data_IF_004366467444
#
_entry.id   IF_004366467444
#
_cell.length_a   1.000
_cell.length_b   1.000
_cell.length_c   1.000
_cell.angle_alpha   90.00
_cell.angle_beta   90.00
_cell.angle_gamma   90.00
#
_symmetry.space_group_name_H-M   'P 1'
#
loop_
_entity.id
_entity.type
_entity.pdbx_description
1 polymer ?
#
# COMPACT_ATOMS: atom_id res chain seq x y z
N UNK A 1 13.57 -15.58 -6.25
CA UNK A 1 12.69 -15.90 -5.34
C UNK A 1 11.38 -15.63 -5.33
N UNK A 2 10.44 -16.65 -6.15
CA UNK A 2 9.15 -16.26 -5.83
C UNK A 2 8.59 -16.64 -4.65
N UNK A 3 8.53 -15.93 -3.96
CA UNK A 3 7.69 -15.81 -2.47
C UNK A 3 6.40 -16.67 -2.53
N UNK A 4 6.48 -18.00 -2.11
CA UNK A 4 5.51 -18.78 -2.43
C UNK A 4 4.08 -18.56 -1.58
N UNK A 5 3.43 -17.78 -1.80
CA UNK A 5 1.83 -17.89 -0.66
C UNK A 5 1.96 -18.94 0.29
N UNK A 6 2.56 -18.36 1.45
CA UNK A 6 1.89 -19.42 2.83
C UNK A 6 0.66 -19.70 2.41
N UNK A 7 0.50 -21.24 3.07
CA UNK A 7 -0.78 -21.72 3.59
C UNK A 7 -1.16 -21.21 4.90
N UNK A 8 -1.94 -20.58 5.16
CA UNK A 8 -2.24 -19.73 6.53
C UNK A 8 -3.46 -20.54 7.35
N UNK A 9 -4.13 -21.18 6.84
CA UNK A 9 -5.48 -22.25 7.75
C UNK A 9 -5.70 -23.44 6.66
N UNK A 10 -5.68 -25.02 7.25
CA UNK A 10 -6.09 -25.62 7.08
C UNK A 10 -7.33 -26.18 7.73
N UNK A 11 -8.64 -26.08 7.36
CA UNK A 11 -9.90 -26.67 7.94
C UNK A 11 -10.36 -27.72 7.57
N UNK A 12 -10.45 -28.77 8.23
CA UNK A 12 -10.72 -30.19 7.51
C UNK A 12 -12.31 -30.37 8.05
N UNK A 13 -12.72 -31.20 7.03
CA UNK A 13 -14.31 -31.49 7.44
C UNK A 13 -14.52 -32.48 7.87
N UNK A 14 -15.29 -33.11 8.90
CA UNK A 14 -16.10 -34.44 9.62
C UNK A 14 -15.17 -35.39 9.21
N UNK A 15 -14.39 -35.95 9.77
CA UNK A 15 -13.69 -36.90 9.71
C UNK A 15 -12.87 -37.40 8.69
N UNK A 16 -12.83 -36.06 8.00
CA UNK A 16 -10.98 -36.16 7.27
C UNK A 16 -10.09 -36.06 7.83
N UNK A 17 -8.70 -35.93 8.19
CA UNK A 17 -7.66 -36.00 8.50
C UNK A 17 -6.55 -34.92 7.62
N UNK A 18 -6.17 -33.73 8.50
CA UNK A 18 -5.37 -32.88 7.57
C UNK A 18 -4.32 -33.44 6.90
N UNK A 19 -3.57 -34.52 7.20
CA UNK A 19 -2.55 -34.98 6.42
C UNK A 19 -3.35 -35.79 4.85
N UNK A 20 -4.59 -36.19 5.41
CA UNK A 20 -5.25 -36.60 4.08
C UNK A 20 -5.44 -35.74 3.15
N UNK A 21 -6.30 -33.97 3.59
CA UNK A 21 -6.59 -33.20 3.01
C UNK A 21 -5.40 -32.82 2.22
N UNK A 22 -4.34 -32.53 2.65
CA UNK A 22 -3.21 -32.11 2.48
C UNK A 22 -2.57 -32.74 1.24
N UNK A 23 -2.65 -34.37 1.05
CA UNK A 23 -1.81 -35.47 0.16
C UNK A 23 -2.83 -35.12 -0.90
N UNK A 24 -4.34 -34.96 -0.73
CA UNK A 24 -5.28 -34.79 -1.93
C UNK A 24 -4.71 -33.91 -2.96
N UNK A 25 -4.73 -32.78 -1.99
CA UNK A 25 -4.37 -31.20 -2.59
C UNK A 25 -3.12 -31.21 -3.05
N UNK A 26 -2.27 -31.84 -2.40
CA UNK A 26 -0.86 -32.12 -3.21
C UNK A 26 -0.43 -32.80 -4.30
N UNK A 27 -1.53 -33.55 -4.40
CA UNK A 27 -1.17 -34.40 -5.83
C UNK A 27 -2.44 -33.71 -6.70
N UNK A 28 -3.28 -32.86 -6.37
CA UNK A 28 -4.08 -32.53 -8.03
C UNK A 28 -3.42 -31.13 -7.53
N UNK A 29 -2.58 -30.50 -7.11
CA UNK A 29 -1.43 -29.04 -7.32
C UNK A 29 -0.44 -29.15 -8.04
N UNK A 30 0.57 -29.97 -7.85
CA UNK A 30 1.34 -30.50 -8.52
C UNK A 30 1.65 -30.65 -9.94
N UNK A 31 0.79 -30.89 -10.65
CA UNK A 31 0.96 -30.49 -12.08
C UNK A 31 -0.10 -28.89 -12.86
N UNK A 32 0.02 -27.70 -12.13
CA UNK A 32 -1.17 -27.12 -11.53
C UNK A 32 0.52 -25.84 -12.12
N UNK A 33 0.31 -24.56 -12.94
CA UNK A 33 1.37 -24.14 -12.68
C UNK A 33 0.97 -22.43 -12.15
N UNK A 34 -0.50 -22.50 -11.86
CA UNK A 34 -1.12 -21.70 -10.95
C UNK A 34 0.14 -21.03 -9.50
N UNK A 35 0.28 -19.69 -8.84
CA UNK A 35 1.27 -19.79 -8.22
C UNK A 35 0.67 -20.12 -6.61
N UNK A 36 -0.69 -20.06 -6.68
CA UNK A 36 -1.39 -21.00 -5.39
C UNK A 36 -1.37 -22.65 -5.13
N UNK A 37 -1.13 -23.08 -6.49
CA UNK A 37 -0.02 -24.54 -6.70
C UNK A 37 0.87 -24.62 -5.60
N UNK A 38 1.91 -23.67 -5.93
CA UNK A 38 3.20 -23.18 -5.35
C UNK A 38 3.27 -23.68 -3.93
N UNK A 39 2.13 -22.61 -3.08
CA UNK A 39 2.07 -22.78 -1.54
C UNK A 39 1.48 -23.95 -1.38
N UNK A 40 0.18 -24.78 -1.59
CA UNK A 40 0.39 -26.13 -1.51
C UNK A 40 1.36 -26.86 -1.49
N UNK A 41 2.10 -26.92 -2.76
CA UNK A 41 3.49 -28.03 -2.58
C UNK A 41 3.96 -27.71 -1.64
N UNK A 42 5.00 -26.44 -1.37
CA UNK A 42 5.97 -25.99 -0.52
C UNK A 42 4.95 -26.68 1.07
N UNK A 43 3.98 -26.21 1.39
CA UNK A 43 3.64 -26.64 2.93
C UNK A 43 4.10 -28.45 2.93
N UNK A 44 3.10 -28.86 1.85
CA UNK A 44 3.02 -30.75 1.96
C UNK A 44 4.61 -30.90 2.23
N UNK A 45 5.03 -30.60 1.01
CA UNK A 45 6.79 -31.21 1.34
C UNK A 45 7.07 -31.09 2.85
N UNK A 46 7.16 -29.80 3.59
CA UNK A 46 7.55 -29.19 4.89
C UNK A 46 6.80 -30.31 5.93
N UNK A 47 5.43 -30.72 5.78
CA UNK A 47 4.70 -31.67 6.43
C UNK A 47 5.23 -33.25 6.27
N UNK A 48 5.45 -33.55 5.26
CA UNK A 48 6.30 -34.69 4.90
C UNK A 48 4.85 -35.57 4.47
N UNK A 49 3.84 -35.19 3.62
CA UNK A 49 2.65 -36.12 3.44
C UNK A 49 3.31 -36.95 2.86
N UNK A 50 2.23 -37.99 2.72
CA UNK A 50 2.23 -39.05 1.36
C UNK A 50 1.67 -38.20 -0.17
N UNK A 51 2.57 -38.61 -1.02
CA UNK A 51 2.70 -38.61 -2.16
C UNK A 51 1.99 -39.58 -3.29
N UNK A 52 0.81 -38.82 -3.68
CA UNK A 52 0.13 -39.98 -4.65
C UNK A 52 0.19 -39.28 -6.11
N UNK A 53 0.21 -40.33 -7.11
CA UNK A 53 0.24 -39.77 -9.04
C UNK A 53 -1.19 -39.86 -9.28
N UNK A 54 -2.19 -38.29 -9.92
CA UNK A 54 -2.84 -38.59 -10.30
C UNK A 54 -3.45 -38.26 -11.83
N UNK A 55 -4.41 -39.25 -12.48
CA UNK A 55 -4.36 -38.98 -13.72
C UNK A 55 -5.17 -38.06 -14.31
N UNK A 56 -5.29 -38.13 -15.88
CA UNK A 56 -6.56 -36.83 -16.34
C UNK A 56 -6.84 -36.01 -15.77
N UNK A 57 -5.28 -35.36 -15.06
CA UNK A 57 -6.03 -33.83 -15.03
C UNK A 57 -6.04 -32.52 -15.86
N UNK A 58 -6.61 -32.08 -14.99
CA UNK A 58 -7.65 -30.92 -16.22
C UNK A 58 -7.51 -29.76 -15.35
N UNK A 59 -7.04 -28.69 -15.63
CA UNK A 59 -7.52 -27.24 -15.28
C UNK A 59 -8.47 -26.90 -16.07
N UNK A 60 -9.45 -25.78 -15.19
CA UNK A 60 -10.81 -25.27 -15.60
C UNK A 60 -9.96 -23.73 -15.54
N UNK A 61 -9.90 -22.92 -16.15
CA UNK A 61 -9.76 -21.50 -16.16
C UNK A 61 -10.80 -20.85 -15.28
N UNK A 62 -10.59 -20.18 -14.24
CA UNK A 62 -11.45 -19.48 -13.12
C UNK A 62 -11.93 -20.16 -12.35
N UNK A 63 -11.93 -21.44 -12.18
CA UNK A 63 -12.85 -22.52 -11.41
C UNK A 63 -12.21 -22.95 -10.38
N UNK A 64 -11.00 -24.05 -11.40
CA UNK A 64 -10.50 -24.98 -10.38
C UNK A 64 -9.51 -26.13 -11.39
N UNK A 65 -9.47 -26.79 -10.76
CA UNK A 65 -8.95 -28.32 -10.94
C UNK A 65 -9.14 -29.52 -10.94
N UNK A 66 -9.63 -30.80 -11.74
CA UNK A 66 -10.01 -32.09 -11.71
C UNK A 66 -8.99 -32.92 -12.07
N UNK A 67 -8.71 -34.05 -11.32
CA UNK A 67 -7.95 -35.30 -11.37
C UNK A 67 -8.50 -36.46 -11.42
N UNK A 68 -8.29 -37.60 -11.46
CA UNK A 68 -8.51 -38.86 -10.72
C UNK A 68 -7.53 -39.61 -10.46
N UNK A 69 -7.65 -39.75 -9.41
CA UNK A 69 -6.52 -40.75 -8.44
C UNK A 69 -7.86 -42.08 -8.15
N UNK A 70 -7.13 -43.58 -8.41
CA UNK A 70 -7.44 -44.68 -8.63
C UNK A 70 -8.71 -44.60 -9.79
N UNK A 71 -9.93 -44.58 -8.20
CA UNK A 71 -11.40 -45.03 -9.21
C UNK A 71 -12.30 -43.67 -8.79
N UNK A 72 -11.78 -42.64 -8.05
CA UNK A 72 -12.05 -41.39 -7.42
C UNK A 72 -11.72 -40.23 -8.42
N UNK A 73 -12.63 -39.15 -8.11
CA UNK A 73 -12.44 -37.92 -8.86
C UNK A 73 -11.75 -36.93 -7.88
N UNK A 74 -10.65 -36.16 -8.24
CA UNK A 74 -10.51 -35.45 -7.39
C UNK A 74 -10.75 -33.95 -8.11
N UNK A 75 -11.43 -32.76 -6.75
CA UNK A 75 -11.65 -31.66 -7.73
C UNK A 75 -10.77 -30.48 -6.30
N UNK A 76 -10.27 -29.71 -6.99
CA UNK A 76 -9.95 -28.57 -6.18
C UNK A 76 -10.09 -26.88 -6.40
N UNK A 77 -10.58 -25.75 -5.98
CA UNK A 77 -10.83 -24.75 -6.87
C UNK A 77 -11.73 -23.67 -5.38
N UNK A 78 -12.26 -23.00 -5.99
CA UNK A 78 -12.97 -21.68 -5.40
C UNK A 78 -14.52 -22.64 -4.86
N UNK A 79 -15.04 -21.09 -4.20
CA UNK A 79 -16.36 -21.73 -4.03
C UNK A 79 -17.51 -22.36 -4.85
N UNK A 80 -17.31 -21.00 -5.54
CA UNK A 80 -18.32 -21.48 -6.82
C UNK A 80 -18.00 -22.78 -7.83
N UNK A 81 -17.40 -23.04 -7.83
CA UNK A 81 -16.85 -24.18 -8.48
C UNK A 81 -17.24 -25.56 -7.58
N UNK A 82 -16.98 -25.42 -6.39
CA UNK A 82 -16.99 -27.04 -5.81
C UNK A 82 -18.70 -26.87 -5.48
N UNK A 83 -19.00 -25.76 -5.44
CA UNK A 83 -20.68 -26.02 -5.02
C UNK A 83 -21.11 -26.44 -5.90
N UNK A 84 -21.35 -26.50 -7.41
CA UNK A 84 -21.56 -27.14 -8.15
C UNK A 84 -21.43 -28.90 -8.25
N UNK A 85 -20.46 -29.84 -7.70
CA UNK A 85 -20.10 -31.00 -7.41
C UNK A 85 -20.41 -31.55 -5.94
N UNK A 86 -20.39 -30.76 -5.21
CA UNK A 86 -21.39 -31.03 -3.71
C UNK A 86 -21.63 -30.38 -2.85
N UNK A 87 -22.31 -30.85 -1.71
CA UNK A 87 -23.12 -30.28 -0.83
C UNK A 87 -21.50 -29.21 0.02
N UNK A 88 -21.85 -28.25 0.07
CA UNK A 88 -21.13 -27.57 1.06
C UNK A 88 -21.79 -26.98 2.35
N UNK A 89 -21.51 -27.37 4.05
CA UNK A 89 -22.24 -27.30 4.52
C UNK A 89 -22.27 -25.93 5.22
N UNK A 90 -23.49 -25.54 5.66
CA UNK A 90 -23.17 -24.48 6.28
C UNK A 90 -22.06 -23.51 6.82
N UNK A 91 -21.26 -24.53 8.35
CA UNK A 91 -20.52 -24.47 8.80
C UNK A 91 -18.98 -24.47 7.95
N UNK A 92 -18.98 -24.61 7.32
CA UNK A 92 -18.24 -24.43 5.46
C UNK A 92 -18.00 -23.45 5.31
N UNK A 93 -19.16 -22.82 5.14
CA UNK A 93 -19.45 -21.57 4.09
C UNK A 93 -19.48 -20.45 5.06
N UNK A 94 -19.38 -20.61 6.33
CA UNK A 94 -18.92 -19.45 7.08
C UNK A 94 -17.67 -19.29 7.45
N UNK A 95 -17.11 -20.70 7.65
CA UNK A 95 -15.35 -20.57 7.81
C UNK A 95 -14.53 -20.01 6.46
N UNK A 96 -15.29 -20.21 5.53
CA UNK A 96 -14.77 -19.98 4.17
C UNK A 96 -14.63 -18.37 4.36
N UNK A 97 -16.23 -17.72 4.46
CA UNK A 97 -16.50 -16.51 4.34
C UNK A 97 -15.67 -15.45 5.29
N UNK A 98 -15.42 -16.13 6.93
CA UNK A 98 -14.38 -15.22 7.36
C UNK A 98 -13.02 -15.33 6.92
N UNK A 99 -12.66 -16.26 6.48
CA UNK A 99 -11.14 -16.47 5.84
C UNK A 99 -10.87 -15.13 4.94
N UNK A 100 -12.24 -15.22 4.07
CA UNK A 100 -11.92 -14.10 2.50
C UNK A 100 -12.17 -12.97 3.45
N UNK A 101 -13.21 -12.47 4.69
CA UNK A 101 -13.28 -11.49 5.19
C UNK A 101 -11.79 -11.01 5.42
N UNK A 102 -10.66 -11.71 5.97
CA UNK A 102 -9.19 -11.88 6.52
C UNK A 102 -8.53 -11.41 5.37
N UNK A 103 -8.62 -11.33 4.26
CA UNK A 103 -8.06 -11.45 3.16
C UNK A 103 -7.14 -12.40 2.74
N UNK A 104 -7.72 -13.82 2.82
CA UNK A 104 -7.41 -14.95 2.96
C UNK A 104 -7.76 -15.58 1.49
N UNK A 105 -7.38 -16.52 0.62
CA UNK A 105 -8.49 -17.27 -0.59
C UNK A 105 -8.15 -18.29 -0.06
N UNK A 106 -9.54 -18.86 0.06
CA UNK A 106 -9.72 -20.01 0.10
C UNK A 106 -10.42 -21.13 -0.98
N UNK A 107 -9.11 -22.43 -0.35
CA UNK A 107 -9.22 -23.29 -1.71
C UNK A 107 -10.25 -24.68 -0.94
N UNK A 108 -11.04 -25.11 -1.80
CA UNK A 108 -12.07 -26.19 -1.59
C UNK A 108 -11.25 -27.53 -2.20
N UNK A 109 -11.59 -28.29 -1.55
CA UNK A 109 -10.96 -29.78 -2.19
C UNK A 109 -11.92 -30.88 -1.77
N UNK A 110 -12.25 -31.71 -2.79
CA UNK A 110 -13.30 -32.93 -2.84
C UNK A 110 -12.60 -34.24 -3.48
N UNK A 111 -12.90 -35.67 -2.59
CA UNK A 111 -12.76 -36.56 -3.36
C UNK A 111 -14.27 -37.13 -3.39
N UNK A 112 -14.38 -37.28 -4.78
CA UNK A 112 -15.95 -37.92 -5.06
C UNK A 112 -16.88 -36.51 -5.13
N UNK A 113 -18.34 -36.59 -4.22
CA UNK A 113 -19.20 -35.91 -3.58
C UNK A 113 -18.79 -35.57 -2.40
N UNK A 114 -17.37 -36.07 -1.90
CA UNK A 114 -17.51 -35.48 -0.53
C UNK A 114 -16.09 -34.39 -0.04
N UNK A 115 -16.64 -33.22 0.35
CA UNK A 115 -15.85 -32.01 0.74
C UNK A 115 -14.38 -32.86 1.84
N UNK A 116 -13.42 -32.69 1.59
CA UNK A 116 -12.49 -33.14 2.40
C UNK A 116 -12.08 -31.97 3.27
N UNK A 117 -12.00 -30.68 2.71
CA UNK A 117 -11.59 -29.35 3.68
C UNK A 117 -11.67 -27.84 3.10
N UNK A 118 -10.90 -26.90 3.68
CA UNK A 118 -10.57 -25.73 2.98
C UNK A 118 -9.03 -25.72 3.38
N UNK A 119 -8.33 -25.04 2.01
CA UNK A 119 -7.21 -24.70 2.65
C UNK A 119 -6.74 -23.43 2.22
N UNK A 120 -6.86 -22.03 3.41
CA UNK A 120 -6.54 -20.92 2.83
C UNK A 120 -5.23 -20.84 2.70
N UNK A 121 -4.80 -19.96 1.61
CA UNK A 121 -3.73 -19.39 1.02
C UNK A 121 -3.83 -17.87 1.68
N UNK A 122 -2.67 -17.31 1.97
CA UNK A 122 -3.05 -15.95 1.92
C UNK A 122 -1.54 -15.24 1.69
N UNK A 123 -1.35 -13.79 1.22
CA UNK A 123 -0.34 -13.26 1.51
C UNK A 123 0.09 -12.77 2.48
N UNK A 124 1.26 -13.36 2.86
CA UNK A 124 1.38 -12.79 4.51
C UNK A 124 2.37 -11.52 3.89
N UNK A 125 2.12 -10.35 4.85
CA UNK A 125 2.88 -9.54 4.97
C UNK A 125 4.12 -9.17 5.36
N UNK A 126 5.18 -8.96 4.33
CA UNK A 126 6.77 -9.24 5.48
C UNK A 126 6.42 -8.68 6.93
N UNK A 127 7.97 -9.42 7.82
CA UNK A 127 7.50 -8.95 8.69
C UNK A 127 7.92 -7.66 9.64
N UNK A 128 8.97 -7.16 8.81
CA UNK A 128 9.21 -5.64 8.45
C UNK A 128 8.36 -4.46 7.99
N UNK A 129 7.55 -4.87 7.66
CA UNK A 129 6.28 -3.85 7.30
C UNK A 129 5.51 -2.79 7.69
N UNK A 130 4.88 -3.48 8.93
CA UNK A 130 4.41 -2.71 9.38
C UNK A 130 5.14 -1.94 10.21
N UNK A 131 6.62 -2.75 10.56
CA UNK A 131 6.99 -1.41 11.58
C UNK A 131 7.78 -0.63 10.73
N UNK A 132 8.36 -0.31 9.41
CA UNK A 132 8.99 0.40 8.22
C UNK A 132 7.72 1.51 7.84
N UNK A 133 6.40 0.72 8.16
CA UNK A 133 5.23 2.24 7.74
C UNK A 133 5.18 2.84 8.98
N UNK A 134 4.84 2.08 10.02
CA UNK A 134 5.51 3.07 11.21
C UNK A 134 6.92 4.31 11.20
N UNK A 135 7.55 3.80 10.87
CA UNK A 135 8.78 4.91 11.08
C UNK A 135 8.69 5.37 10.04
N UNK A 136 8.03 5.69 8.61
CA UNK A 136 7.61 6.63 7.40
C UNK A 136 6.27 7.25 8.29
N UNK A 137 5.82 7.01 8.93
CA UNK A 137 4.52 8.08 9.63
C UNK A 137 4.85 9.09 10.51
N UNK A 138 5.50 8.15 11.56
CA UNK A 138 6.67 8.80 12.14
C UNK A 138 7.84 10.22 11.79
N UNK A 139 8.36 9.87 10.74
CA UNK A 139 9.02 10.89 9.67
C UNK A 139 8.37 12.26 9.08
N UNK A 140 6.47 11.65 9.70
CA UNK A 140 5.37 13.00 9.18
C UNK A 140 5.17 12.73 7.57
N UNK A 141 5.44 11.05 6.80
CA UNK A 141 5.21 10.90 5.34
C UNK A 141 3.85 9.86 5.67
N UNK A 142 2.75 10.31 5.15
CA UNK A 142 1.54 9.55 5.07
C UNK A 142 1.85 8.41 4.04
N UNK A 143 1.64 7.43 4.19
CA UNK A 143 1.81 5.79 3.70
C UNK A 143 0.64 5.44 2.87
N UNK A 144 0.54 5.51 1.57
CA UNK A 144 -0.75 4.70 0.71
C UNK A 144 -0.67 3.68 0.43
N UNK A 145 -1.15 2.59 0.50
CA UNK A 145 -0.99 1.21 -0.24
C UNK A 145 -1.81 1.34 -1.39
N UNK A 146 -1.08 1.21 -2.66
CA UNK A 146 -2.09 0.94 -4.03
C UNK A 146 -1.64 -0.30 -4.40
N UNK A 147 -2.92 -1.06 -4.59
CA UNK A 147 -2.75 -2.46 -5.37
C UNK A 147 -4.19 -2.51 -6.23
N UNK A 148 -3.45 -3.84 -7.32
CA UNK A 148 -4.23 -4.71 -8.37
C UNK A 148 -5.94 -5.20 -7.34
N UNK A 149 -5.38 -5.64 -6.06
CA UNK A 149 -5.70 -6.73 -5.47
C UNK A 149 -7.82 -5.96 -5.30
N UNK A 150 -8.50 -7.19 -4.85
CA UNK A 150 -10.05 -6.52 -4.86
C UNK A 150 -9.57 -5.73 -3.38
N UNK A 151 -10.97 -4.65 -3.22
CA UNK A 151 -10.98 -3.79 -2.27
C UNK A 151 -10.95 -4.35 -0.58
N UNK A 152 -11.61 -5.65 -0.45
CA UNK A 152 -11.73 -6.47 0.92
C UNK A 152 -10.53 -6.58 1.11
N UNK A 153 -9.28 -7.70 0.30
CA UNK A 153 -8.52 -8.00 0.44
C UNK A 153 -7.47 -6.72 0.92
N UNK A 154 -7.82 -5.74 -0.01
CA UNK A 154 -6.64 -4.62 0.49
C UNK A 154 -6.60 -3.79 1.51
N UNK A 155 -7.94 -4.28 1.70
CA UNK A 155 -8.07 -3.41 3.09
C UNK A 155 -7.99 -4.24 4.36
N UNK A 156 -7.85 -5.59 4.11
CA UNK A 156 -7.77 -6.06 5.34
C UNK A 156 -5.89 -6.21 5.47
N UNK A 157 -5.43 -6.27 3.98
CA UNK A 157 -3.62 -6.08 4.19
C UNK A 157 -3.30 -4.80 4.88
N UNK A 158 -3.69 -3.87 4.47
CA UNK A 158 -3.53 -2.29 4.49
C UNK A 158 -3.75 -2.33 6.34
N UNK A 159 -5.06 -2.50 6.95
CA UNK A 159 -5.49 -2.61 8.31
C UNK A 159 -3.93 -3.36 8.90
N UNK A 160 -3.89 -4.44 8.25
CA UNK A 160 -2.24 -5.52 9.33
C UNK A 160 -1.10 -4.43 9.55
N UNK A 161 -0.65 -3.77 8.09
CA UNK A 161 0.48 -3.03 7.76
C UNK A 161 0.47 -1.77 8.17
N UNK A 162 -0.66 -1.09 8.46
CA UNK A 162 -1.01 -0.27 9.55
C UNK A 162 -0.75 1.13 8.10
N UNK A 163 -1.39 1.38 7.23
CA UNK A 163 -1.27 2.21 6.64
C UNK A 163 -2.35 3.58 6.54
N UNK A 164 -1.76 4.45 6.01
CA UNK A 164 -2.93 5.83 6.56
C UNK A 164 -4.06 5.44 5.63
N UNK A 165 -4.00 4.89 3.95
CA UNK A 165 -4.86 4.93 2.84
C UNK A 165 -4.95 3.69 2.25
N UNK A 166 -5.23 3.01 1.71
CA UNK A 166 -5.85 1.99 0.94
C UNK A 166 -6.68 2.11 -0.77
N UNK A 167 -5.84 2.17 -1.95
CA UNK A 167 -6.29 2.30 -3.23
C UNK A 167 -5.92 1.15 -3.95
N UNK A 168 -7.55 0.35 -4.26
CA UNK A 168 -7.65 -1.64 -4.26
C UNK A 168 -7.79 -0.91 -6.30
N UNK A 169 -8.39 -2.35 -6.62
CA UNK A 169 -8.59 -2.91 -7.88
C UNK A 169 -7.88 -1.69 -8.81
N UNK A 170 -6.94 -1.71 -9.08
CA UNK A 170 -6.28 -0.62 -9.81
C UNK A 170 -5.54 -1.27 -10.67
N UNK A 171 -5.59 -1.24 -12.04
CA UNK A 171 -5.08 -2.22 -12.87
C UNK A 171 -3.90 -1.65 -13.42
N UNK A 172 -3.12 -1.93 -13.81
CA UNK A 172 -1.45 -1.64 -13.76
C UNK A 172 -1.34 -0.48 -14.64
N UNK A 173 -1.98 -0.40 -15.77
CA UNK A 173 -2.29 1.05 -17.00
C UNK A 173 -2.67 2.19 -15.83
N UNK A 174 -3.69 1.69 -15.07
CA UNK A 174 -4.62 3.24 -13.69
C UNK A 174 -3.09 3.76 -12.49
N UNK A 175 -2.05 2.86 -12.55
CA UNK A 175 -1.61 3.03 -11.44
C UNK A 175 -0.55 4.53 -11.17
N UNK A 176 -0.33 4.80 -13.03
CA UNK A 176 0.40 6.19 -12.97
C UNK A 176 -0.35 7.42 -12.62
N UNK A 177 -1.72 7.01 -13.22
CA UNK A 177 -3.20 7.85 -13.31
C UNK A 177 -3.24 8.40 -11.27
N UNK A 178 -3.38 6.96 -10.71
CA UNK A 178 -3.05 7.16 -9.03
C UNK A 178 -2.20 8.23 -8.64
N UNK A 179 -0.85 8.03 -9.05
CA UNK A 179 0.47 8.42 -8.80
C UNK A 179 0.00 10.29 -8.88
N UNK A 180 -0.35 10.48 -10.38
CA UNK A 180 -0.36 12.07 -10.94
C UNK A 180 -1.52 12.82 -9.90
N UNK A 181 -2.50 11.95 -9.77
CA UNK A 181 -3.75 12.39 -8.42
C UNK A 181 -2.95 12.92 -7.61
N UNK A 182 -2.31 11.66 -6.72
CA UNK A 182 -1.80 12.00 -5.23
C UNK A 182 -0.38 13.31 -5.68
N UNK A 183 0.09 13.58 -6.26
CA UNK A 183 1.01 14.67 -6.73
C UNK A 183 0.43 16.22 -6.16
N UNK A 184 -0.77 15.79 -6.89
CA UNK A 184 -1.89 16.95 -6.80
C UNK A 184 -2.20 18.02 -5.10
N UNK A 185 -1.52 16.78 -4.30
CA UNK A 185 -1.89 16.79 -2.57
C UNK A 185 -0.30 17.35 -1.73
N UNK A 186 0.86 16.82 -2.98
CA UNK A 186 2.17 16.99 -2.20
C UNK A 186 3.13 15.64 -2.96
N UNK A 187 4.18 16.09 -2.80
CA UNK A 187 5.44 15.22 -3.44
C UNK A 187 5.08 13.36 -3.11
N UNK A 188 5.61 12.68 -4.12
CA UNK A 188 5.26 11.31 -4.06
C UNK A 188 6.27 10.78 -4.02
N UNK A 189 6.69 9.61 -3.44
CA UNK A 189 7.71 8.60 -3.95
C UNK A 189 7.08 7.50 -3.71
N UNK A 190 7.42 6.67 -4.97
CA UNK A 190 6.49 5.40 -5.35
C UNK A 190 7.71 3.87 -4.84
N UNK A 191 7.02 3.09 -4.29
CA UNK A 191 7.99 2.35 -4.10
C UNK A 191 7.40 0.68 -4.73
N UNK A 192 8.32 0.03 -5.11
CA UNK A 192 7.60 -1.14 -5.95
C UNK A 192 8.54 -1.87 -6.26
N UNK A 193 8.32 -3.14 -7.08
CA UNK A 193 9.18 -4.27 -6.98
C UNK A 193 9.10 -5.04 -8.54
N UNK A 194 8.12 -4.80 -9.26
CA UNK A 194 7.84 -5.11 -10.66
C UNK A 194 7.90 -4.35 -11.96
N UNK A 195 7.74 -5.39 -12.78
CA UNK A 195 7.58 -4.37 -14.17
C UNK A 195 6.73 -3.62 -14.42
N UNK A 196 5.09 -3.96 -13.67
CA UNK A 196 4.24 -3.21 -13.36
C UNK A 196 3.99 -2.02 -13.04
N UNK A 197 5.33 -1.53 -12.36
CA UNK A 197 5.51 -0.45 -11.67
C UNK A 197 6.11 -0.10 -12.24
N UNK A 198 6.92 0.08 -13.58
CA UNK A 198 7.71 1.09 -13.72
C UNK A 198 7.44 2.21 -14.72
N UNK A 199 5.63 2.50 -14.94
CA UNK A 199 5.35 4.18 -15.31
C UNK A 199 4.92 4.66 -14.17
N UNK A 200 4.44 3.87 -13.17
CA UNK A 200 4.28 4.83 -11.90
C UNK A 200 5.13 5.18 -10.87
N UNK A 201 6.64 4.14 -11.32
CA UNK A 201 7.75 4.84 -10.65
C UNK A 201 8.18 6.02 -11.17
N UNK A 202 8.40 5.93 -12.35
CA UNK A 202 8.63 7.13 -13.26
C UNK A 202 7.70 8.00 -13.41
N UNK A 203 6.26 7.94 -13.49
CA UNK A 203 5.49 9.21 -12.48
C UNK A 203 5.76 10.22 -11.67
N UNK A 204 6.25 9.05 -10.66
CA UNK A 204 6.49 9.76 -9.10
C UNK A 204 7.77 10.80 -9.00
N UNK A 205 7.89 11.61 -7.79
CA UNK A 205 8.30 12.29 -8.32
C UNK A 205 9.88 11.86 -7.49
N UNK A 206 10.15 10.53 -6.69
CA UNK A 206 10.71 9.69 -6.49
C UNK A 206 10.47 8.29 -6.56
N UNK A 207 10.81 7.43 -7.73
CA UNK A 207 10.33 6.09 -8.07
C UNK A 207 12.04 5.26 -7.26
N UNK A 208 11.33 4.61 -6.04
CA UNK A 208 11.92 3.41 -5.55
C UNK A 208 11.97 2.26 -5.59
N UNK A 209 12.64 1.03 -6.50
CA UNK A 209 12.72 0.16 -6.48
C UNK A 209 13.55 -0.78 -5.60
N UNK A 210 12.45 -2.17 -5.23
CA UNK A 210 12.80 -2.42 -3.72
C UNK A 210 13.21 -4.01 -4.32
N UNK A 211 14.04 -4.63 -3.85
CA UNK A 211 14.83 -5.77 -4.18
C UNK A 211 15.51 -6.26 -5.30
N UNK A 212 15.99 -6.97 -6.35
CA UNK A 212 16.91 -7.77 -7.44
C UNK A 212 15.38 -7.57 -8.52
N UNK A 213 14.89 -6.42 -8.40
CA UNK A 213 13.76 -5.96 -9.18
C UNK A 213 14.23 -6.25 -10.62
N UNK A 214 13.33 -6.65 -11.89
CA UNK A 214 13.43 -6.79 -13.06
C UNK A 214 14.16 -5.48 -13.51
N UNK A 215 15.47 -5.72 -14.83
CA UNK A 215 16.03 -4.51 -15.17
C UNK A 215 14.90 -3.56 -15.81
N UNK A 216 14.05 -3.82 -15.96
CA UNK A 216 12.52 -2.69 -16.23
C UNK A 216 12.76 -1.48 -15.17
N UNK A 217 12.32 -2.17 -13.78
CA UNK A 217 11.97 -1.44 -12.58
C UNK A 217 13.15 -0.92 -12.24
N UNK A 218 14.39 -1.68 -12.55
CA UNK A 218 15.70 -0.57 -12.18
C UNK A 218 15.82 0.90 -12.78
N UNK A 219 16.17 0.69 -13.83
CA UNK A 219 15.73 1.40 -15.01
C UNK A 219 14.61 2.77 -14.76
N UNK A 220 13.65 2.34 -14.50
CA UNK A 220 12.63 3.47 -14.09
C UNK A 220 12.32 4.15 -12.89
N UNK A 221 13.43 3.72 -11.64
CA UNK A 221 13.53 4.48 -10.25
C UNK A 221 14.92 5.05 -10.33
N UNK A 222 14.93 6.21 -9.21
CA UNK A 222 15.68 6.67 -8.98
C UNK A 222 16.64 6.41 -7.95
N UNK A 223 16.10 5.41 -7.39
CA UNK A 223 16.42 4.47 -5.97
C UNK A 223 16.27 3.32 -6.04
N UNK A 224 17.19 2.49 -6.10
CA UNK A 224 17.46 0.95 -5.91
C UNK A 224 17.86 0.19 -4.50
N UNK A 225 17.18 -0.09 -3.91
CA UNK A 225 17.05 -0.83 -2.95
C UNK A 225 17.86 -2.80 -3.38
N UNK A 226 18.51 -2.73 -3.03
CA UNK A 226 19.00 -4.56 -3.00
C UNK A 226 18.16 -5.40 -2.50
N UNK A 227 17.80 -4.77 -1.26
CA UNK A 227 17.06 -6.17 -0.77
C UNK A 227 15.46 -5.88 -0.63
N UNK A 228 14.79 -7.28 -0.58
CA UNK A 228 13.17 -7.26 -0.77
C UNK A 228 12.78 -7.29 0.63
N UNK A 229 13.11 -5.83 1.26
CA UNK A 229 12.82 -5.08 2.43
C UNK A 229 11.96 -3.74 2.46
N UNK A 230 10.97 -3.50 2.95
CA UNK A 230 10.28 -2.34 3.06
C UNK A 230 11.21 -0.85 4.28
N UNK A 231 12.26 -2.17 5.53
CA UNK A 231 12.83 -1.44 6.05
C UNK A 231 13.73 -0.40 5.29
N UNK A 232 14.31 -0.66 4.39
CA UNK A 232 15.35 -0.28 3.70
C UNK A 232 14.82 1.18 2.99
N UNK A 233 13.52 1.44 2.69
CA UNK A 233 12.90 2.94 2.44
C UNK A 233 13.06 4.07 3.35
N UNK A 234 12.80 3.48 4.59
CA UNK A 234 12.89 4.71 5.81
C UNK A 234 14.56 4.63 6.06
N UNK A 235 15.12 3.78 6.06
CA UNK A 235 16.66 3.82 6.27
C UNK A 235 17.58 4.78 4.80
N UNK A 236 17.24 4.09 3.41
CA UNK A 236 17.24 5.69 2.82
C UNK A 236 17.33 6.77 2.85
N UNK A 237 15.98 7.03 3.12
CA UNK A 237 15.17 8.52 2.94
C UNK A 237 16.26 9.46 4.60
N UNK A 238 16.75 8.72 5.61
CA UNK A 238 17.66 8.93 6.63
C UNK A 238 19.04 8.85 6.57
N UNK A 239 19.46 8.07 5.52
CA UNK A 239 20.52 8.45 5.21
C UNK A 239 20.87 9.83 4.63
N UNK A 240 20.00 9.98 3.02
CA UNK A 240 19.51 10.92 2.54
C UNK A 240 19.62 12.10 3.20
N UNK A 241 19.01 12.34 4.54
CA UNK A 241 18.72 13.55 5.12
C UNK A 241 20.24 13.93 5.97
N UNK A 242 20.66 12.68 6.42
CA UNK A 242 22.05 12.71 7.15
C UNK A 242 23.02 13.11 5.96
N UNK A 243 23.26 13.06 4.61
CA UNK A 243 24.26 13.32 3.78
C UNK A 243 23.80 14.47 3.30
N UNK A 244 22.36 15.34 3.56
CA UNK A 244 22.46 16.90 2.68
C UNK A 244 22.87 17.46 4.54
N UNK A 245 22.32 16.80 5.76
CA UNK A 245 23.18 17.96 6.79
C UNK A 245 24.70 17.69 6.78
N UNK A 246 25.11 16.78 6.63
CA UNK A 246 26.70 16.84 6.23
C UNK A 246 27.16 17.83 5.12
N UNK A 247 26.54 17.74 4.27
CA UNK A 247 26.63 18.76 3.04
C UNK A 247 26.86 20.16 3.36
N UNK A 248 25.46 20.02 4.22
CA UNK A 248 25.36 22.18 4.23
C UNK A 248 26.45 22.30 5.28
N UNK A 249 26.74 21.29 6.78
CA UNK A 249 27.93 21.46 7.98
C UNK A 249 29.08 21.96 7.15
N UNK A 250 29.38 21.22 6.07
CA UNK A 250 30.89 21.17 4.97
C UNK A 250 30.45 22.37 4.70
N UNK A 251 29.67 22.79 3.82
CA UNK A 251 29.10 24.39 3.34
C UNK A 251 29.45 25.42 4.56
N UNK A 252 29.28 25.53 5.40
CA UNK A 252 28.98 26.27 6.30
C UNK A 252 30.34 26.82 6.36
N UNK A 253 31.32 25.92 6.85
CA UNK A 253 32.49 25.76 7.23
C UNK A 253 33.41 26.15 6.37
N UNK A 254 33.14 25.89 4.97
CA UNK A 254 34.15 26.39 4.12
C UNK A 254 33.44 27.87 3.83
N UNK A 255 32.41 28.15 3.70
CA UNK A 255 32.36 29.60 3.63
C UNK A 255 33.06 30.84 4.64
N UNK A 256 32.55 29.80 6.10
CA UNK A 256 32.72 30.98 7.37
C UNK A 256 34.12 31.47 7.65
N UNK A 257 35.20 30.22 7.53
CA UNK A 257 36.72 30.66 7.46
C UNK A 257 36.78 31.98 6.19
N UNK A 258 36.21 31.28 5.23
CA UNK A 258 36.54 32.51 3.88
C UNK A 258 36.23 33.84 4.23
N UNK A 259 34.96 34.19 4.61
CA UNK A 259 34.55 35.37 5.41
C UNK A 259 35.21 35.92 6.16
N UNK A 260 36.83 35.32 6.96
CA UNK A 260 36.97 36.19 8.12
C UNK A 260 38.38 36.06 6.75
N UNK A 261 39.08 34.94 6.52
CA UNK A 261 40.18 34.73 5.76
C UNK A 261 40.54 36.21 4.89
N UNK A 262 39.63 35.93 3.64
CA UNK A 262 39.27 37.25 2.53
C UNK A 262 39.62 38.82 3.14
N UNK A 263 38.95 39.22 4.17
CA UNK A 263 39.52 40.39 4.46
C UNK A 263 40.07 40.55 5.06
N UNK A 264 40.92 39.45 6.03
CA UNK A 264 42.24 39.66 6.63
C UNK A 264 43.52 39.76 5.10
N UNK A 265 43.39 38.88 4.15
CA UNK A 265 44.38 38.80 2.98
C UNK A 265 44.35 39.76 2.14
N UNK A 266 42.88 40.92 2.42
CA UNK A 266 42.52 41.35 1.63
C UNK A 266 43.55 42.90 2.45
N UNK A 267 43.85 42.87 3.78
CA UNK A 267 44.47 43.84 4.63
C UNK A 267 43.57 44.64 5.08
N UNK A 268 42.09 45.14 4.86
CA UNK A 268 41.02 45.66 5.23
C UNK A 268 41.53 46.09 7.46
N UNK A 269 41.81 44.94 7.87
CA UNK A 269 42.32 45.28 9.06
C UNK A 269 43.38 45.87 9.64
N UNK A 270 44.23 45.96 8.69
CA UNK A 270 45.68 46.57 9.04
C UNK A 270 45.54 48.78 9.30
N UNK A 271 44.66 48.73 8.92
CA UNK A 271 44.00 50.46 9.39
C UNK A 271 44.02 50.35 10.42
N UNK A 272 43.01 49.50 10.91
CA UNK A 272 42.24 49.31 12.62
C UNK A 272 43.01 48.51 13.66
N UNK A 273 43.72 47.76 13.29
CA UNK A 273 44.49 46.64 14.11
C UNK A 273 46.11 46.68 13.51
N UNK A 274 46.15 46.94 12.90
CA UNK A 274 47.79 46.48 12.36
C UNK A 274 48.11 45.05 11.77
N UNK A 275 47.11 44.24 11.61
CA UNK A 275 46.89 42.73 11.05
C UNK A 275 47.30 42.35 9.86
N UNK A 276 48.31 41.37 9.69
CA UNK A 276 48.67 41.55 8.66
C UNK A 276 48.64 39.90 8.48
N UNK A 277 48.15 39.05 7.50
CA UNK A 277 48.02 37.85 7.47
C UNK A 277 49.52 37.25 7.02
N UNK A 278 50.08 36.40 7.57
CA UNK A 278 51.21 35.77 6.89
C UNK A 278 50.72 34.66 6.05
N UNK A 279 51.40 34.00 5.08
CA UNK A 279 51.27 33.76 3.83
C UNK A 279 50.79 31.81 4.71
N UNK A 280 51.91 31.72 5.36
CA UNK A 280 52.05 30.40 6.27
C UNK A 280 50.87 30.40 6.80
N UNK A 281 50.32 31.19 7.46
CA UNK A 281 49.08 30.95 8.12
C UNK A 281 47.39 30.50 7.17
N UNK A 282 47.52 31.01 6.13
CA UNK A 282 46.94 31.53 4.70
C UNK A 282 47.04 29.60 4.38
N UNK A 283 47.81 29.53 4.18
CA UNK A 283 48.40 27.81 3.90
C UNK A 283 47.86 26.61 4.36
N UNK A 284 48.11 26.95 5.88
CA UNK A 284 47.86 26.28 6.96
C UNK A 284 46.25 26.15 7.33
N UNK A 285 45.39 26.83 7.30
CA UNK A 285 44.21 27.04 7.26
C UNK A 285 43.83 26.31 6.03
N UNK A 286 43.72 26.53 4.66
CA UNK A 286 42.98 25.91 3.14
C UNK A 286 43.87 24.07 3.76
N UNK A 287 44.81 23.99 4.70
CA UNK A 287 45.05 22.28 4.27
C UNK A 287 44.11 21.93 5.72
N UNK A 288 43.93 22.64 6.82
CA UNK A 288 43.30 22.57 8.15
C UNK A 288 41.42 22.62 7.50
N UNK A 289 41.10 23.12 6.20
CA UNK A 289 40.01 23.29 6.05
C UNK A 289 39.46 21.83 5.51
N UNK A 290 40.59 21.22 4.28
CA UNK A 290 40.14 20.59 3.54
C UNK A 290 39.81 18.99 4.64
N UNK A 291 40.86 18.90 5.87
CA UNK A 291 40.71 17.90 6.69
C UNK A 291 39.60 17.99 7.39
N UNK A 292 38.81 18.69 7.66
CA UNK A 292 37.78 19.55 8.34
C UNK A 292 36.63 18.58 7.55
N UNK A 293 36.79 19.07 6.29
CA UNK A 293 36.07 18.26 5.22
C UNK A 293 35.71 16.89 5.59
N UNK A 294 36.89 16.29 5.08
CA UNK A 294 37.16 14.66 4.67
C UNK A 294 36.71 14.26 6.08
N UNK A 295 37.25 14.45 7.16
CA UNK A 295 36.68 13.85 8.89
C UNK A 295 35.16 14.12 8.82
N UNK A 296 34.76 15.07 8.15
CA UNK A 296 32.91 15.18 8.46
C UNK A 296 32.27 14.21 7.81
N UNK A 297 32.94 14.45 6.28
CA UNK A 297 32.21 13.11 5.23
C UNK A 297 32.44 11.82 6.11
N UNK A 298 33.96 11.60 6.29
CA UNK A 298 33.80 10.04 7.25
C UNK A 298 33.31 9.88 8.57
N UNK A 299 32.30 10.62 8.84
CA UNK A 299 31.36 10.40 10.20
C UNK A 299 30.08 10.01 9.57
N UNK A 300 29.66 10.12 8.34
CA UNK A 300 28.45 9.36 7.74
C UNK A 300 28.85 7.68 8.00
N UNK A 301 30.52 7.20 8.07
CA UNK A 301 30.34 5.69 7.83
C UNK A 301 30.19 5.09 9.09
N UNK A 302 30.06 6.41 10.49
CA UNK A 302 29.17 5.92 11.42
C UNK A 302 27.78 5.98 11.84
N UNK A 303 27.38 6.38 10.95
CA UNK A 303 26.14 6.71 10.90
C UNK A 303 24.96 5.51 11.10
N UNK A 304 24.15 4.97 11.50
CA UNK A 304 23.36 3.59 12.21
C UNK A 304 22.22 4.16 10.95
N UNK A 305 21.83 3.68 9.60
CA UNK A 305 20.80 4.05 8.97
C UNK A 305 19.43 3.21 9.34
N UNK A 306 19.59 2.42 10.23
CA UNK A 306 18.35 1.33 10.86
C UNK A 306 17.68 1.82 12.10
N UNK A 307 18.64 2.94 13.06
CA UNK A 307 18.17 3.38 14.23
C UNK A 307 17.25 4.60 13.62
N UNK A 308 16.09 3.90 14.34
CA UNK A 308 14.77 5.18 14.31
C UNK A 308 14.97 6.02 15.53
N UNK A 309 15.75 5.79 16.72
CA UNK A 309 15.60 6.50 17.96
C UNK A 309 15.69 7.98 17.53
N UNK A 310 16.43 8.19 16.83
CA UNK A 310 17.55 9.71 16.51
C UNK A 310 16.10 10.37 15.82
N UNK A 311 15.14 9.76 15.07
CA UNK A 311 14.20 10.46 13.99
C UNK A 311 13.56 11.49 14.90
N UNK A 312 13.36 12.99 14.36
CA UNK A 312 12.72 13.56 14.53
C UNK A 312 11.07 13.33 14.78
N UNK A 313 10.44 12.97 15.61
CA UNK A 313 8.97 12.61 15.37
C UNK A 313 8.22 14.01 14.80
N UNK A 314 8.08 13.86 13.97
CA UNK A 314 6.89 15.31 12.69
C UNK A 314 5.66 14.71 13.53
N UNK A 315 4.65 15.28 13.75
CA UNK A 315 3.69 14.88 14.32
C UNK A 315 3.15 14.86 12.75
N UNK A 316 2.60 14.29 12.26
CA UNK A 316 1.73 14.32 10.83
C UNK A 316 0.74 15.15 11.43
N UNK A 317 0.38 16.15 10.38
CA UNK A 317 -1.04 16.97 10.93
C UNK A 317 -1.46 15.75 10.43
N UNK A 318 -2.58 15.00 10.78
CA UNK A 318 -3.40 14.46 10.58
C UNK A 318 -4.85 15.63 10.26
N UNK A 319 -4.51 16.51 8.77
CA UNK A 319 -5.40 16.34 8.10
C UNK A 319 -5.53 15.07 7.30
N UNK A 320 -6.23 13.94 7.60
CA UNK A 320 -7.51 13.43 7.22
C UNK A 320 -8.75 14.48 7.52
N UNK A 321 -8.78 15.68 6.85
CA UNK A 321 -9.49 16.17 6.23
C UNK A 321 -10.35 14.57 5.53
N UNK A 322 -11.36 14.05 6.34
CA UNK A 322 -12.53 13.53 5.84
C UNK A 322 -12.76 14.01 4.07
N UNK A 323 -12.50 14.39 3.08
CA UNK A 323 -13.12 14.64 1.94
C UNK A 323 -14.53 14.27 2.29
N UNK A 324 -15.51 14.98 3.04
CA UNK A 324 -16.90 14.91 2.64
C UNK A 324 -16.92 15.01 1.25
N UNK A 325 -17.55 14.03 0.99
CA UNK A 325 -18.36 13.54 -0.16
C UNK A 325 -18.73 15.10 -0.18
N UNK A 326 -19.00 15.55 -0.12
CA UNK A 326 -20.13 16.91 -1.17
C UNK A 326 -20.80 16.86 -2.37
N UNK A 327 -21.40 16.86 -2.53
CA UNK A 327 -22.41 16.67 -3.58
C UNK A 327 -23.55 18.53 -3.30
N UNK A 328 -23.66 18.76 -4.48
CA UNK A 328 -24.37 20.36 -4.52
C UNK A 328 -25.55 20.06 -5.57
N UNK A 329 -26.83 20.01 -4.94
CA UNK A 329 -27.83 19.80 -6.04
C UNK A 329 -28.34 21.12 -6.41
N UNK A 330 -29.13 21.40 -7.41
CA UNK A 330 -29.87 23.00 -7.53
C UNK A 330 -31.21 22.60 -8.24
N UNK A 331 -31.99 22.88 -6.85
CA UNK A 331 -33.59 22.47 -6.57
C UNK A 331 -34.37 23.66 -6.98
N UNK A 332 -35.38 23.56 -7.98
CA UNK A 332 -36.30 24.47 -8.55
C UNK A 332 -37.49 24.27 -7.47
N UNK A 333 -38.25 25.63 -7.34
CA UNK A 333 -39.49 25.45 -6.40
C UNK A 333 -39.78 25.57 -4.94
N UNK A 334 -38.30 25.85 -4.84
CA UNK A 334 -38.60 26.35 -3.05
C UNK A 334 -38.46 27.53 -2.82
N UNK A 335 -39.28 28.44 -1.99
CA UNK A 335 -39.76 29.56 -1.94
C UNK A 335 -39.69 30.09 -0.32
N UNK A 336 -39.38 28.76 0.37
CA UNK A 336 -39.22 29.27 2.35
C UNK A 336 -38.65 28.69 2.80
N UNK A 337 -38.22 29.05 4.14
CA UNK A 337 -37.81 28.15 5.19
C UNK A 337 -38.11 26.62 5.40
N UNK A 338 -39.50 26.77 5.19
CA UNK A 338 -40.11 25.50 5.18
C UNK A 338 -39.92 24.21 4.05
N UNK A 339 -40.19 25.18 3.17
CA UNK A 339 -39.43 23.94 1.43
C UNK A 339 -37.83 23.63 2.52
N UNK A 340 -36.87 24.34 3.02
CA UNK A 340 -35.70 23.78 3.13
C UNK A 340 -35.50 22.82 3.92
N UNK A 341 -36.33 22.83 5.30
CA UNK A 341 -36.54 21.96 6.54
C UNK A 341 -37.00 20.87 5.91
N UNK A 342 -37.90 20.76 4.62
CA UNK A 342 -38.84 19.57 4.09
C UNK A 342 -37.89 18.86 3.55
N UNK A 343 -36.71 19.83 2.35
CA UNK A 343 -35.62 19.03 1.41
C UNK A 343 -34.82 18.50 2.32
N UNK A 344 -34.01 18.86 3.15
CA UNK A 344 -33.15 18.73 4.60
C UNK A 344 -33.65 17.23 5.16
N UNK A 345 -34.92 17.13 5.33
CA UNK A 345 -35.44 15.89 5.84
C UNK A 345 -35.62 15.06 5.28
N UNK A 346 -35.53 14.70 4.01
CA UNK A 346 -35.56 14.24 2.96
C UNK A 346 -34.72 13.82 2.43
N UNK A 347 -33.30 14.55 2.60
CA UNK A 347 -31.75 14.34 2.23
C UNK A 347 -31.70 13.53 3.09
N UNK A 348 -31.70 13.87 4.32
CA UNK A 348 -30.89 13.56 5.59
C UNK A 348 -31.55 11.99 6.34
N UNK A 349 -32.76 11.61 5.44
CA UNK A 349 -33.15 10.20 5.44
C UNK A 349 -33.06 9.38 4.75
N UNK A 350 -31.94 9.45 3.88
CA UNK A 350 -30.69 8.79 3.14
C UNK A 350 -30.05 8.38 4.33
N UNK A 351 -29.51 6.92 4.54
CA UNK A 351 -28.39 6.44 5.37
C UNK A 351 -27.34 6.52 5.30
N UNK A 352 -27.06 7.36 4.06
CA UNK A 352 -25.39 7.57 3.12
C UNK A 352 -25.49 9.02 3.43
N UNK A 353 -26.40 9.71 4.22
CA UNK A 353 -25.79 10.69 3.79
C UNK A 353 -25.72 11.61 5.34
N UNK A 354 -24.92 12.10 5.97
CA UNK A 354 -24.30 12.58 7.14
C UNK A 354 -25.33 13.81 7.35
N UNK A 355 -25.04 14.89 6.55
CA UNK A 355 -25.74 16.25 7.07
C UNK A 355 -26.09 16.93 5.60
N UNK A 356 -27.72 17.78 5.40
CA UNK A 356 -27.80 18.33 4.28
C UNK A 356 -27.90 19.89 4.77
N UNK A 357 -27.16 20.81 3.76
CA UNK A 357 -27.59 21.97 4.10
C UNK A 357 -27.97 22.74 2.94
N UNK A 358 -29.34 22.94 3.07
CA UNK A 358 -30.44 23.47 1.83
C UNK A 358 -30.46 25.31 2.20
N UNK A 359 -30.49 26.05 1.34
CA UNK A 359 -30.65 27.24 1.25
C UNK A 359 -32.02 27.50 -0.20
N UNK A 360 -32.90 28.11 0.31
CA UNK A 360 -34.05 28.57 -0.80
C UNK A 360 -33.78 29.78 -1.39
N UNK A 361 -32.68 31.12 -0.87
CA UNK A 361 -32.19 32.12 -1.73
C UNK A 361 -31.16 31.78 -2.62
N UNK A 362 -30.62 30.32 -2.73
CA UNK A 362 -29.89 30.23 -3.51
C UNK A 362 -30.14 29.23 -4.68
N UNK A 363 -31.06 28.38 -3.97
CA UNK A 363 -32.11 27.10 -4.98
C UNK A 363 -31.07 26.00 -5.07
N UNK A 364 -30.03 26.00 -4.08
CA UNK A 364 -28.91 24.67 -3.43
C UNK A 364 -29.18 24.48 -1.88
N UNK A 365 -28.92 22.17 -2.53
CA UNK A 365 -28.98 22.16 -1.66
C UNK A 365 -27.89 21.31 -1.09
N UNK A 366 -26.54 21.44 -0.29
CA UNK A 366 -25.14 20.86 -0.62
C UNK A 366 -25.38 19.39 0.72
N UNK A 367 -24.93 18.50 0.33
CA UNK A 367 -25.21 17.10 0.91
C UNK A 367 -23.81 16.71 1.32
N UNK A 368 -23.31 16.43 1.82
CA UNK A 368 -21.98 15.64 2.99
C UNK A 368 -22.40 14.33 3.39
N UNK A 369 -21.68 13.16 2.48
CA UNK A 369 -22.47 12.18 2.22
C UNK A 369 -21.39 11.45 3.56
N UNK A 370 -21.81 10.59 3.95
CA UNK A 370 -20.99 8.90 4.73
C UNK A 370 -20.56 7.79 3.84
N UNK A 371 -20.90 7.58 2.56
CA UNK A 371 -20.62 7.03 1.81
C UNK A 371 -21.37 7.05 0.33
N UNK A 372 -20.58 6.36 -0.92
CA UNK A 372 -20.99 7.20 -2.54
C UNK A 372 -22.47 6.72 -2.68
N UNK A 373 -23.44 8.13 -2.76
CA UNK A 373 -25.20 7.68 -3.26
C UNK A 373 -24.79 8.35 -4.93
N UNK A 374 -25.75 7.64 -5.44
CA UNK A 374 -26.60 7.60 -6.70
C UNK A 374 -26.98 8.77 -6.64
N UNK A 375 -26.72 9.88 -7.88
CA UNK A 375 -27.51 11.02 -8.36
C UNK A 375 -29.05 10.97 -8.26
N UNK A 376 -29.41 9.79 -9.05
CA UNK A 376 -30.70 8.84 -9.04
C UNK A 376 -31.54 9.34 -7.59
N UNK A 377 -30.42 8.70 -6.92
CA UNK A 377 -31.46 8.79 -5.61
C UNK A 377 -31.80 10.18 -4.83
N UNK A 378 -30.20 10.60 -4.94
CA UNK A 378 -30.40 12.15 -4.45
C UNK A 378 -31.63 12.77 -5.17
N UNK A 379 -31.54 12.84 -6.27
CA UNK A 379 -32.55 13.38 -7.33
C UNK A 379 -34.13 13.05 -6.52
N UNK A 380 -34.28 11.63 -6.22
CA UNK A 380 -35.54 11.01 -6.25
C UNK A 380 -36.36 11.41 -4.62
N UNK A 381 -35.16 11.47 -4.10
CA UNK A 381 -35.92 12.26 -2.64
C UNK A 381 -35.97 13.58 -2.70
N UNK A 382 -35.71 14.31 -3.36
CA UNK A 382 -36.04 15.22 -3.36
C UNK A 382 -36.99 15.67 -4.23
N UNK A 383 -37.08 15.41 -5.36
CA UNK A 383 -38.51 15.01 -6.16
C UNK A 383 -40.06 14.46 -5.53
N UNK A 384 -39.36 13.77 -4.87
CA UNK A 384 -40.78 13.02 -3.56
C UNK A 384 -41.38 13.75 -2.90
N UNK A 385 -40.63 15.51 -2.82
CA UNK A 385 -41.55 16.23 -1.75
C UNK A 385 -42.11 17.32 -2.95
N UNK A 386 -42.40 17.07 -4.13
CA UNK A 386 -42.54 17.90 -5.28
C UNK A 386 -41.83 19.00 -5.52
N UNK A 387 -40.48 19.03 -5.47
CA UNK A 387 -39.79 19.63 -5.71
C UNK A 387 -38.70 19.52 -7.06
N UNK A 388 -38.28 20.14 -7.91
CA UNK A 388 -37.64 19.89 -9.29
C UNK A 388 -36.30 20.31 -9.37
N UNK A 389 -35.18 18.72 -9.31
CA UNK A 389 -33.69 18.65 -9.57
C UNK A 389 -33.18 19.04 -10.75
N UNK A 390 -32.80 20.22 -11.00
CA UNK A 390 -32.14 21.02 -12.11
C UNK A 390 -30.67 19.78 -12.48
N UNK A 391 -29.70 19.81 -11.48
CA UNK A 391 -28.35 19.46 -11.88
C UNK A 391 -28.12 19.08 -10.24
N UNK A 392 -27.52 17.74 -10.20
CA UNK A 392 -26.51 16.93 -9.17
C UNK A 392 -24.91 17.18 -9.70
N UNK A 393 -24.08 18.00 -9.08
CA UNK A 393 -22.59 18.20 -8.84
C UNK A 393 -21.65 17.95 -7.69
#
# INVERSE_FOLDING_TARGET
>A
QTCALPISDVICNKGVTEKELISFAYALEKKSEHPLAKAVLAYAEAAQTDIFEVNNFTALPGNGLTAEYENAVLSGGNYKFISTRTAVSQEMQEQSQKLANAGKTPLFFTKDDKLLGIIAVADVIKEDSPEAVRQLQNMGIRVVMLTGDNERTAKAIGAQAGVDEVIADVLPDGKDSVISRLKRDGRVAMVGDGINDAPALTRADIGIAIGAGTDIAIDAADVVLMKSRLSDVPAAIRLSRATLRNIHENLFWAFFYNIIGIPLAAGVWIPFFGWKLNPMFGAAAMSLSSFCVVTNALRLNLFSVHNAEKDKKIKSKKKVEDKKMEKTLTIEGMMCGHCEARVKKALEALPEVKEAVVSHEAGTAVVTLESAVSDEALKEAVEAQDYKVISVQ
#
